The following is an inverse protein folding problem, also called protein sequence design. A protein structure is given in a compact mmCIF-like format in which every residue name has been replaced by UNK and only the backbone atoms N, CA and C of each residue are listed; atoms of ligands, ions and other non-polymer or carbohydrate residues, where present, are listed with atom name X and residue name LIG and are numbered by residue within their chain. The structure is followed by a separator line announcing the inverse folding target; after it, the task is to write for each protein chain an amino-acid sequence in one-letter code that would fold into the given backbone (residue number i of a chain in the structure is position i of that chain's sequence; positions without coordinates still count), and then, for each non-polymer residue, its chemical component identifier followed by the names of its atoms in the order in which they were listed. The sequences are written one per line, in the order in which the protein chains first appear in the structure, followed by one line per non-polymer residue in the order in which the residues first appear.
data_IF_000492166582
#
_entry.id   IF_000492166582
#
_cell.length_a   1.000
_cell.length_b   1.000
_cell.length_c   1.000
_cell.angle_alpha   90.00
_cell.angle_beta   90.00
_cell.angle_gamma   90.00
#
_symmetry.space_group_name_H-M   'P 1'
#
loop_
_entity.id
_entity.type
_entity.pdbx_description
1 polymer ?
#
# COMPACT_ATOMS: atom_id res chain seq x y z
N UNK A 1 4.65 21.61 -10.69
CA UNK A 1 6.35 22.37 -11.34
C UNK A 1 5.73 23.25 -12.77
N UNK A 2 4.64 22.38 -13.65
CA UNK A 2 4.40 22.93 -15.18
C UNK A 2 3.19 23.48 -15.20
N UNK A 3 2.06 23.37 -14.06
CA UNK A 3 0.95 24.44 -14.02
C UNK A 3 -0.18 24.04 -13.17
N UNK A 4 -1.36 23.84 -13.43
CA UNK A 4 -2.51 23.49 -12.21
C UNK A 4 -1.94 21.90 -12.30
N UNK A 5 -2.49 21.34 -10.80
CA UNK A 5 -2.72 19.94 -10.88
C UNK A 5 -3.76 19.47 -11.51
N UNK A 6 -4.25 18.68 -12.77
CA UNK A 6 -5.18 17.72 -12.46
C UNK A 6 -5.33 16.93 -11.76
N UNK A 7 -4.24 15.80 -10.94
CA UNK A 7 -4.35 14.46 -10.52
C UNK A 7 -5.71 14.08 -9.61
N UNK A 8 -5.98 12.70 -9.25
CA UNK A 8 -7.40 12.16 -8.43
C UNK A 8 -7.80 13.04 -7.77
N UNK A 9 -6.56 12.87 -6.68
CA UNK A 9 -7.14 13.90 -5.47
C UNK A 9 -7.61 14.88 -5.49
N UNK A 10 -6.82 15.60 -6.44
CA UNK A 10 -7.77 17.26 -7.05
C UNK A 10 -8.89 17.22 -7.56
N UNK A 11 -9.06 16.39 -8.64
CA UNK A 11 -10.15 16.25 -9.06
C UNK A 11 -11.40 15.66 -8.27
N UNK A 12 -10.75 15.20 -7.01
CA UNK A 12 -11.92 14.24 -6.33
C UNK A 12 -12.53 15.47 -5.19
N UNK A 13 -12.09 16.54 -4.98
CA UNK A 13 -12.09 17.58 -3.92
C UNK A 13 -12.56 18.34 -4.95
N UNK A 14 -12.70 18.64 -6.31
CA UNK A 14 -13.75 19.77 -7.23
C UNK A 14 -14.75 18.76 -7.84
N UNK A 15 -15.07 17.56 -7.19
CA UNK A 15 -16.40 16.48 -7.47
C UNK A 15 -17.74 17.09 -7.70
N UNK A 16 -17.92 17.75 -6.28
CA UNK A 16 -19.23 19.08 -6.51
C UNK A 16 -19.16 20.31 -6.68
N UNK A 17 -18.13 20.74 -7.17
CA UNK A 17 -18.17 22.01 -7.77
C UNK A 17 -18.28 21.65 -9.36
N UNK A 18 -18.49 21.29 -10.37
CA UNK A 18 -19.16 20.89 -11.59
C UNK A 18 -19.18 19.34 -11.97
N UNK A 19 -20.48 18.85 -12.95
CA UNK A 19 -20.21 17.80 -13.43
C UNK A 19 -18.84 17.13 -13.99
N UNK A 20 -18.06 18.05 -14.94
CA UNK A 20 -17.61 17.33 -15.82
C UNK A 20 -16.57 17.43 -15.11
N UNK A 21 -16.02 16.86 -13.51
CA UNK A 21 -15.09 16.76 -13.27
C UNK A 21 -14.99 14.87 -13.17
N UNK A 22 -16.59 14.70 -12.87
CA UNK A 22 -16.63 12.92 -12.78
C UNK A 22 -16.70 12.41 -14.02
N UNK A 23 -16.67 13.40 -15.49
CA UNK A 23 -16.39 12.59 -16.76
C UNK A 23 -15.32 12.85 -16.95
N UNK A 24 -14.73 13.74 -16.73
CA UNK A 24 -13.08 13.63 -16.72
C UNK A 24 -12.20 12.51 -15.94
N UNK A 25 -12.82 11.64 -14.59
CA UNK A 25 -12.49 10.74 -14.06
C UNK A 25 -12.73 9.56 -14.79
N UNK A 26 -13.75 9.23 -15.03
CA UNK A 26 -14.51 8.41 -15.93
C UNK A 26 -13.89 8.42 -17.09
N UNK A 27 -13.86 9.14 -18.06
CA UNK A 27 -12.41 9.14 -19.34
C UNK A 27 -11.55 8.39 -18.77
N UNK A 28 -10.71 9.65 -17.94
CA UNK A 28 -8.71 8.72 -17.60
C UNK A 28 -9.07 7.23 -17.17
N UNK A 29 -10.02 7.01 -16.64
CA UNK A 29 -9.52 5.59 -15.71
C UNK A 29 -10.20 4.43 -17.16
N UNK A 30 -11.24 4.41 -18.15
CA UNK A 30 -11.63 3.98 -19.54
C UNK A 30 -10.25 4.26 -20.64
N UNK A 31 -9.85 5.40 -20.45
CA UNK A 31 -8.64 5.51 -21.51
C UNK A 31 -7.72 5.07 -21.28
N UNK A 32 -7.14 4.81 -19.55
CA UNK A 32 -5.83 4.20 -18.87
C UNK A 32 -6.03 2.60 -19.57
N UNK A 33 -7.63 2.37 -19.51
CA UNK A 33 -7.66 0.64 -19.25
C UNK A 33 -6.96 0.31 -20.98
N UNK A 34 -8.22 1.12 -21.80
CA UNK A 34 -7.42 0.90 -23.44
C UNK A 34 -6.27 0.80 -23.52
N UNK A 35 -5.63 2.25 -23.18
CA UNK A 35 -4.35 2.51 -24.22
C UNK A 35 -3.60 1.52 -23.41
N UNK A 36 -3.21 1.51 -22.18
CA UNK A 36 -2.20 0.36 -21.38
C UNK A 36 -1.93 -0.50 -21.61
N UNK A 37 -3.35 -1.41 -21.29
CA UNK A 37 -3.59 -2.70 -21.26
C UNK A 37 -4.14 -3.27 -22.04
N UNK A 38 -5.39 -2.74 -22.90
CA UNK A 38 -5.67 -3.41 -24.54
C UNK A 38 -4.93 -3.27 -25.72
N UNK A 39 -4.38 -2.26 -25.93
CA UNK A 39 -3.80 -1.52 -27.14
C UNK A 39 -2.35 -1.75 -26.86
N UNK A 40 -2.02 -1.17 -25.71
CA UNK A 40 -0.57 -1.69 -25.08
C UNK A 40 0.37 -3.15 -24.92
N UNK A 41 -0.63 -4.07 -24.36
CA UNK A 41 -0.31 -5.55 -24.22
C UNK A 41 -0.64 -6.47 -25.50
N UNK A 42 -1.56 -5.87 -26.58
CA UNK A 42 -1.58 -6.30 -27.58
C UNK A 42 -0.12 -6.23 -28.53
N UNK A 43 0.24 -5.53 -28.47
CA UNK A 43 1.62 -5.36 -29.48
C UNK A 43 2.69 -5.48 -29.04
N UNK A 44 2.99 -6.70 -27.72
CA UNK A 44 3.74 -6.88 -26.61
C UNK A 44 3.56 -8.58 -26.77
N UNK A 45 2.35 -8.98 -27.56
CA UNK A 45 2.25 -10.93 -27.66
C UNK A 45 3.31 -10.85 -28.79
N UNK A 46 3.55 -12.07 -28.38
CA UNK A 46 5.35 -12.97 -29.25
C UNK A 46 4.37 -13.15 -30.64
N UNK A 47 4.48 -13.29 -32.11
CA UNK A 47 4.21 -14.26 -32.67
C UNK A 47 4.31 -15.83 -32.73
N UNK A 48 5.54 -16.35 -32.32
CA UNK A 48 5.59 -17.42 -32.10
C UNK A 48 5.04 -18.05 -30.92
N UNK A 49 5.45 -17.54 -29.82
CA UNK A 49 4.82 -18.18 -28.57
C UNK A 49 3.42 -17.94 -27.78
N UNK A 50 2.65 -16.61 -28.79
CA UNK A 50 1.23 -16.41 -28.18
C UNK A 50 1.28 -15.79 -27.19
N UNK A 51 2.89 -15.48 -26.17
CA UNK A 51 2.45 -15.33 -24.91
C UNK A 51 3.63 -13.86 -24.85
N UNK A 52 3.36 -12.91 -23.54
CA UNK A 52 3.98 -11.59 -23.72
C UNK A 52 4.66 -12.09 -22.25
N UNK A 53 5.97 -11.61 -22.13
CA UNK A 53 7.61 -12.15 -21.45
C UNK A 53 7.90 -10.63 -21.42
N UNK A 54 7.49 -10.79 -19.55
CA UNK A 54 7.62 -9.51 -18.69
C UNK A 54 9.47 -9.82 -18.27
N UNK A 55 10.12 -8.67 -18.20
CA UNK A 55 11.34 -8.95 -17.30
C UNK A 55 10.97 -8.57 -15.91
N UNK A 56 11.62 -9.49 -15.07
CA UNK A 56 11.64 -9.01 -13.65
C UNK A 56 12.58 -8.63 -13.19
N UNK A 57 12.95 -7.36 -12.92
CA UNK A 57 14.19 -6.53 -12.46
C UNK A 57 14.39 -6.66 -10.94
N UNK A 58 15.71 -7.76 -10.93
CA UNK A 58 15.99 -7.87 -9.64
C UNK A 58 17.00 -6.85 -8.48
N UNK A 59 17.44 -5.72 -9.44
CA UNK A 59 18.54 -5.47 -9.04
C UNK A 59 17.73 -3.43 -8.76
N UNK A 60 16.65 -3.17 -8.60
CA UNK A 60 16.28 -1.96 -9.00
C UNK A 60 15.32 -0.99 -8.00
N UNK A 61 15.40 -1.94 -7.34
CA UNK A 61 14.51 -1.35 -6.08
C UNK A 61 14.62 -1.76 -4.66
N UNK A 62 15.03 -0.10 -3.92
CA UNK A 62 15.83 -0.04 -2.32
C UNK A 62 15.47 -1.22 -1.45
N UNK A 63 14.37 -1.87 -1.85
CA UNK A 63 13.51 -2.55 -0.60
C UNK A 63 13.78 -4.00 -0.83
N UNK A 64 14.26 -4.39 -2.49
CA UNK A 64 14.39 -5.58 -2.56
C UNK A 64 13.42 -6.33 -2.98
N UNK A 65 12.12 -5.55 -3.23
CA UNK A 65 11.05 -6.26 -4.01
C UNK A 65 11.43 -6.04 -5.61
N UNK A 66 11.07 -7.35 -6.18
CA UNK A 66 11.19 -7.29 -7.91
C UNK A 66 10.35 -6.12 -8.47
N UNK A 67 10.73 -5.26 -9.32
CA UNK A 67 9.91 -4.66 -10.25
C UNK A 67 9.46 -5.50 -11.99
N UNK A 68 8.44 -4.87 -12.59
CA UNK A 68 8.37 -5.32 -13.85
C UNK A 68 8.67 -4.97 -15.11
N UNK A 69 9.13 -4.68 -16.10
CA UNK A 69 9.07 -3.94 -17.26
C UNK A 69 8.64 -5.08 -18.36
N UNK A 70 8.25 -4.15 -19.38
CA UNK A 70 8.57 -4.46 -21.12
C UNK A 70 7.77 -5.98 -20.78
N UNK A 71 6.17 -5.74 -20.68
CA UNK A 71 5.77 -4.83 -19.91
C UNK A 71 5.85 -5.18 -18.73
N UNK A 72 5.07 -3.75 -17.60
CA UNK A 72 4.78 -3.95 -16.07
C UNK A 72 3.81 -5.13 -16.08
N UNK A 73 3.70 -6.64 -15.50
CA UNK A 73 2.62 -7.26 -15.20
C UNK A 73 2.63 -7.42 -13.50
N UNK A 74 2.89 -5.94 -12.46
CA UNK A 74 2.58 -6.40 -11.39
C UNK A 74 1.72 -5.14 -11.33
N UNK A 75 0.85 -4.47 -11.97
CA UNK A 75 0.31 -4.00 -11.86
C UNK A 75 -1.19 -3.80 -12.44
N UNK A 76 -1.19 -4.90 -13.22
CA UNK A 76 -2.98 -5.40 -13.67
C UNK A 76 -3.83 -4.98 -13.00
N UNK A 77 -4.85 -4.18 -13.53
CA UNK A 77 -5.59 -3.81 -12.34
C UNK A 77 -6.60 -4.80 -12.22
N UNK A 78 -7.24 -4.45 -10.99
CA UNK A 78 -8.21 -5.21 -10.12
C UNK A 78 -8.92 -4.39 -9.27
N UNK A 79 -9.13 -3.31 -8.48
CA UNK A 79 -10.21 -2.83 -8.02
C UNK A 79 -10.96 -2.35 -8.87
N UNK A 80 -11.19 -1.71 -9.52
CA UNK A 80 -12.95 -2.00 -10.57
C UNK A 80 -13.17 -3.12 -11.22
N UNK A 81 -14.55 -2.99 -11.31
CA UNK A 81 -14.72 -4.14 -12.54
C UNK A 81 -14.55 -4.01 -13.61
N UNK A 82 -14.53 -3.09 -14.49
CA UNK A 82 -13.95 -3.26 -15.88
C UNK A 82 -12.57 -3.04 -15.74
N UNK A 83 -11.57 -2.81 -14.42
CA UNK A 83 -10.41 -3.51 -14.58
C UNK A 83 -10.05 -4.36 -14.21
N UNK A 84 -10.73 -5.50 -13.57
CA UNK A 84 -10.77 -6.65 -13.50
C UNK A 84 -11.06 -7.89 -14.84
N UNK A 85 -11.80 -7.23 -15.60
CA UNK A 85 -11.83 -7.81 -17.09
C UNK A 85 -10.74 -8.13 -17.84
N UNK A 86 -9.97 -6.83 -17.31
CA UNK A 86 -8.61 -6.77 -17.83
C UNK A 86 -7.53 -8.46 -17.69
N UNK A 87 -7.66 -8.88 -16.52
CA UNK A 87 -7.02 -10.06 -16.42
C UNK A 87 -7.81 -11.14 -16.96
N UNK A 88 -9.27 -11.14 -17.46
CA UNK A 88 -9.48 -12.52 -17.88
C UNK A 88 -8.96 -12.23 -19.39
N UNK A 89 -7.93 -11.25 -19.59
CA UNK A 89 -6.71 -11.67 -20.89
C UNK A 89 -5.79 -12.24 -20.72
N UNK A 90 -5.45 -12.89 -19.12
CA UNK A 90 -4.50 -13.49 -19.17
C UNK A 90 -4.84 -14.80 -18.75
N UNK A 91 -4.63 -16.33 -19.62
CA UNK A 91 -5.53 -17.62 -19.56
C UNK A 91 -4.75 -18.58 -19.99
N UNK A 92 -4.78 -19.68 -19.67
CA UNK A 92 -3.73 -20.67 -19.15
C UNK A 92 -2.96 -21.10 -20.90
N UNK A 93 -2.24 -21.47 -20.67
CA UNK A 93 -1.27 -21.60 -22.29
C UNK A 93 -1.86 -23.25 -23.12
N UNK A 94 -1.09 -23.21 -24.07
CA UNK A 94 -2.17 -24.55 -24.07
C UNK A 94 -1.13 -25.69 -23.48
N UNK A 95 -1.73 -26.79 -22.99
CA UNK A 95 -1.25 -28.07 -21.75
C UNK A 95 -1.21 -27.57 -20.59
N UNK A 96 -2.07 -26.14 -20.09
CA UNK A 96 -2.42 -26.02 -18.79
C UNK A 96 -4.03 -26.11 -18.65
N UNK A 97 -4.40 -26.74 -17.90
CA UNK A 97 -5.87 -25.96 -17.30
C UNK A 97 -6.36 -25.19 -16.62
N UNK A 98 -5.47 -24.58 -16.14
CA UNK A 98 -5.77 -23.21 -14.80
C UNK A 98 -4.40 -22.53 -14.24
N UNK A 99 -5.22 -21.57 -13.93
CA UNK A 99 -3.66 -20.26 -13.69
C UNK A 99 -4.18 -20.55 -11.43
N UNK A 100 -3.39 -20.95 -10.97
CA UNK A 100 -3.15 -20.85 -9.73
C UNK A 100 -2.60 -19.56 -9.17
N UNK A 101 -2.91 -18.65 -8.12
CA UNK A 101 -3.00 -17.72 -7.34
C UNK A 101 -3.14 -17.98 -5.97
N UNK A 102 -1.53 -17.67 -5.48
CA UNK A 102 -1.76 -17.51 -3.73
C UNK A 102 -0.91 -16.28 -3.19
N UNK A 103 -1.74 -15.84 -2.16
CA UNK A 103 -1.02 -14.36 -1.63
C UNK A 103 -1.18 -14.41 -0.07
N UNK A 104 0.11 -14.04 0.24
CA UNK A 104 0.02 -14.01 1.77
C UNK A 104 -1.05 -13.17 2.18
N UNK A 105 -1.96 -13.27 3.34
CA UNK A 105 -2.60 -12.81 3.79
C UNK A 105 -2.07 -11.72 4.95
N UNK A 106 -1.81 -10.57 4.55
CA UNK A 106 -1.32 -8.89 5.36
C UNK A 106 0.42 -9.86 5.77
N UNK A 107 0.80 -9.95 4.67
CA UNK A 107 2.21 -10.60 4.92
C UNK A 107 3.33 -9.45 6.18
N UNK A 108 2.61 -7.66 5.20
CA UNK A 108 3.52 -6.91 6.29
C UNK A 108 3.27 -6.64 7.69
N UNK A 109 1.76 -7.08 7.98
CA UNK A 109 1.57 -7.20 9.31
C UNK A 109 2.03 -7.77 10.25
N UNK A 110 2.20 -9.17 9.53
CA UNK A 110 2.46 -10.26 10.23
C UNK A 110 4.66 -9.86 10.62
N UNK A 111 5.19 -9.15 9.50
CA UNK A 111 6.26 -9.34 9.73
C UNK A 111 6.68 -8.09 10.69
N UNK A 112 5.59 -7.02 11.18
CA UNK A 112 5.56 -6.13 11.70
C UNK A 112 5.36 -6.38 13.32
N UNK A 113 4.46 -7.56 13.53
CA UNK A 113 4.73 -8.44 14.30
C UNK A 113 5.34 -9.35 15.12
N UNK A 114 6.18 -10.02 13.88
CA UNK A 114 7.46 -10.89 14.42
C UNK A 114 8.56 -9.93 14.99
N UNK A 115 8.89 -8.91 14.11
CA UNK A 115 10.02 -8.06 14.45
C UNK A 115 9.78 -6.81 15.86
N UNK A 116 8.59 -6.42 15.70
CA UNK A 116 8.00 -5.61 16.76
C UNK A 116 8.02 -6.44 17.85
N UNK A 117 7.85 -8.15 18.36
CA UNK A 117 7.68 -8.85 19.48
C UNK A 117 6.07 -8.34 19.66
N UNK A 118 4.89 -7.96 19.58
CA UNK A 118 4.12 -6.92 20.26
C UNK A 118 3.22 -8.80 20.38
N UNK A 119 2.98 -8.69 21.72
CA UNK A 119 2.59 -10.15 21.90
C UNK A 119 0.37 -9.91 21.46
N UNK A 120 0.37 -8.45 21.82
CA UNK A 120 -1.32 -8.24 21.37
C UNK A 120 -1.26 -8.48 19.90
N UNK A 121 -0.40 -7.93 18.86
CA UNK A 121 -0.55 -8.27 17.34
C UNK A 121 -0.30 -9.70 17.04
N UNK A 122 0.80 -10.11 17.70
CA UNK A 122 1.46 -11.70 17.62
C UNK A 122 -0.59 -12.62 17.56
N UNK A 123 -0.69 -12.21 18.80
CA UNK A 123 -2.24 -13.03 19.60
C UNK A 123 -3.24 -12.99 18.46
N UNK A 124 -3.57 -11.59 17.94
CA UNK A 124 -4.48 -11.22 17.07
C UNK A 124 -4.26 -11.96 15.97
N UNK A 125 -3.26 -12.73 14.89
CA UNK A 125 -2.60 -13.49 14.11
C UNK A 125 -2.80 -14.94 14.35
N UNK A 126 -1.99 -15.42 15.75
CA UNK A 126 -2.30 -16.61 15.80
C UNK A 126 -4.21 -17.04 16.18
N UNK A 127 -4.83 -16.29 16.74
CA UNK A 127 -6.18 -16.59 16.80
C UNK A 127 -6.95 -16.10 15.68
N UNK A 128 -6.55 -16.01 14.74
CA UNK A 128 -7.11 -16.01 13.15
C UNK A 128 -8.04 -14.77 13.41
N UNK A 129 -8.32 -13.34 14.00
CA UNK A 129 -8.67 -12.35 13.87
C UNK A 129 -8.23 -11.79 12.65
N UNK A 130 -9.89 -10.59 12.04
CA UNK A 130 -9.50 -9.73 11.37
C UNK A 130 -8.59 -8.53 11.97
N UNK A 131 -7.55 -8.54 11.58
CA UNK A 131 -6.76 -8.10 12.18
C UNK A 131 -7.34 -6.13 12.08
N UNK A 132 -8.00 -5.84 10.97
CA UNK A 132 -8.51 -4.58 10.68
C UNK A 132 -9.74 -4.21 11.66
N UNK A 133 -10.19 -5.46 11.94
CA UNK A 133 -11.89 -5.02 12.85
C UNK A 133 -11.43 -5.27 13.91
N UNK A 134 -10.32 -6.12 14.65
CA UNK A 134 -9.96 -5.95 16.00
C UNK A 134 -8.66 -4.74 16.15
N UNK A 135 -8.45 -4.16 15.75
CA UNK A 135 -7.68 -2.77 15.51
C UNK A 135 -9.04 -1.72 15.70
N UNK A 136 -9.92 -1.76 14.63
CA UNK A 136 -10.96 -0.93 14.64
C UNK A 136 -11.52 -1.09 16.03
N UNK A 137 -11.88 -2.24 16.58
CA UNK A 137 -12.75 -2.51 17.94
C UNK A 137 -11.97 -1.62 19.50
N UNK A 138 -10.82 -2.62 19.04
CA UNK A 138 -9.82 -1.73 20.08
C UNK A 138 -9.84 -0.05 20.19
N UNK A 139 -9.61 0.36 19.07
CA UNK A 139 -9.69 1.61 18.88
C UNK A 139 -10.34 2.60 19.35
N UNK A 140 -11.74 2.09 19.16
CA UNK A 140 -13.23 2.55 19.57
C UNK A 140 -13.82 2.05 20.51
N UNK A 141 -13.36 1.28 21.63
CA UNK A 141 -13.54 0.66 22.46
C UNK A 141 -14.96 -0.32 22.52
N UNK A 142 -15.14 -1.03 21.38
CA UNK A 142 -16.42 -1.87 21.78
C UNK A 142 -15.98 -3.65 20.57
N UNK A 143 -16.95 -4.17 21.13
CA UNK A 143 -17.03 -5.64 20.29
C UNK A 143 -16.85 -5.43 18.43
N UNK A 144 -16.13 -6.74 18.27
CA UNK A 144 -15.32 -6.59 16.72
C UNK A 144 -16.83 -6.78 15.91
N UNK A 145 -18.15 -7.23 16.55
CA UNK A 145 -19.19 -7.55 16.20
C UNK A 145 -19.71 -6.17 15.87
N UNK A 146 -19.65 -5.09 16.16
CA UNK A 146 -20.78 -3.64 16.46
C UNK A 146 -19.17 -3.04 15.65
N UNK A 147 -18.16 -3.47 15.52
CA UNK A 147 -17.10 -2.57 13.82
C UNK A 147 -18.01 -2.71 12.69
N UNK A 148 -18.25 -1.42 12.24
CA UNK A 148 -18.79 -1.22 10.71
C UNK A 148 -17.38 -1.07 9.66
N UNK A 149 -18.22 -1.32 8.49
CA UNK A 149 -17.17 -2.18 7.54
C UNK A 149 -16.49 -0.66 6.67
N UNK A 150 -16.91 0.54 7.69
CA UNK A 150 -15.74 2.31 6.97
C UNK A 150 -15.11 2.01 8.17
N UNK A 151 -15.33 1.58 9.67
CA UNK A 151 -14.20 1.53 10.13
C UNK A 151 -13.16 0.95 10.33
N UNK A 152 -13.48 -0.77 10.01
CA UNK A 152 -12.80 -1.16 9.58
C UNK A 152 -12.04 -0.82 8.52
N UNK A 153 -12.16 -0.24 7.42
CA UNK A 153 -11.68 0.21 6.59
C UNK A 153 -10.71 1.58 7.09
N UNK A 154 -10.94 2.37 7.90
CA UNK A 154 -10.41 3.29 8.40
C UNK A 154 -9.03 2.61 9.53
N UNK A 155 -9.59 1.50 10.19
CA UNK A 155 -8.14 0.75 10.75
C UNK A 155 -7.56 -0.01 9.81
N UNK A 156 -8.20 -0.03 8.59
CA UNK A 156 -6.93 -0.47 7.33
C UNK A 156 -6.15 0.23 7.16
N UNK A 157 -6.55 1.38 6.86
CA UNK A 157 -5.82 2.70 6.52
C UNK A 157 -4.68 3.29 7.63
N UNK A 158 -5.31 2.95 8.83
CA UNK A 158 -4.50 3.10 10.19
C UNK A 158 -3.34 2.35 9.79
N UNK A 159 -3.27 0.88 9.64
CA UNK A 159 -2.65 -0.10 9.58
C UNK A 159 -1.49 -0.25 8.90
N UNK A 160 -1.76 -0.14 7.86
CA UNK A 160 -0.53 0.39 6.57
C UNK A 160 -0.43 1.57 6.49
N UNK A 161 -0.77 2.92 7.17
CA UNK A 161 -0.26 3.94 6.91
C UNK A 161 0.84 3.64 8.43
N UNK A 162 0.52 3.26 9.32
CA UNK A 162 1.73 3.28 10.69
C UNK A 162 2.77 2.44 9.71
N UNK A 163 2.94 1.21 9.27
CA UNK A 163 3.50 0.74 8.34
C UNK A 163 4.63 1.37 7.58
N UNK A 164 3.78 2.58 6.80
CA UNK A 164 4.63 3.52 6.05
C UNK A 164 5.11 4.70 6.40
N UNK A 165 4.98 5.02 8.10
CA UNK A 165 5.25 5.90 8.53
C UNK A 165 4.51 7.50 8.02
N UNK A 166 3.20 6.84 7.92
CA UNK A 166 2.35 8.32 7.79
C UNK A 166 1.94 9.29 9.05
N UNK A 167 2.03 10.39 8.72
CA UNK A 167 2.12 11.16 9.22
C UNK A 167 0.36 11.93 9.95
N UNK A 168 -0.22 12.11 11.13
CA UNK A 168 -1.27 12.70 11.41
C UNK A 168 -1.92 13.50 10.25
N UNK A 169 -1.66 14.21 9.66
CA UNK A 169 -2.00 15.11 8.28
C UNK A 169 -2.35 14.24 7.14
N UNK A 170 -1.13 13.22 6.96
CA UNK A 170 -1.44 12.62 5.84
C UNK A 170 -2.74 11.29 6.20
N UNK A 171 -2.91 11.02 7.71
CA UNK A 171 -3.70 10.27 7.45
C UNK A 171 -4.81 10.79 7.76
N UNK A 172 -5.44 12.14 8.46
CA UNK A 172 -6.29 12.82 8.28
C UNK A 172 -6.68 13.37 6.68
N UNK A 173 -6.14 13.44 5.84
CA UNK A 173 -6.56 13.26 4.49
C UNK A 173 -7.01 12.26 3.89
N UNK A 174 -6.25 11.00 3.74
CA UNK A 174 -6.51 9.90 3.11
C UNK A 174 -8.28 9.10 4.07
N UNK A 175 -8.49 9.56 5.12
CA UNK A 175 -9.43 9.54 5.99
C UNK A 175 -10.75 10.52 5.95
N UNK A 176 -10.84 11.43 5.49
CA UNK A 176 -11.06 12.68 5.54
C UNK A 176 -11.81 13.03 6.64
N UNK A 177 -11.07 12.97 7.50
CA UNK A 177 -11.07 13.07 9.33
C UNK A 177 -10.36 14.60 9.37
N UNK A 178 -10.27 14.98 10.87
CA UNK A 178 -9.63 15.96 11.18
C UNK A 178 -8.35 15.39 11.69
N UNK A 179 -7.34 16.32 11.94
CA UNK A 179 -6.20 15.87 12.09
C UNK A 179 -5.87 15.70 13.94
N UNK A 180 -6.94 16.23 14.58
CA UNK A 180 -7.43 15.83 15.83
C UNK A 180 -7.43 14.72 16.00
N UNK A 181 -8.43 13.90 15.39
CA UNK A 181 -8.80 12.63 15.39
C UNK A 181 -7.68 11.76 15.08
N UNK A 182 -7.36 12.31 13.54
CA UNK A 182 -6.17 10.99 13.10
C UNK A 182 -4.68 11.11 14.14
N UNK A 183 -4.34 12.15 14.84
CA UNK A 183 -3.16 11.99 15.59
C UNK A 183 -4.34 11.08 17.19
N UNK A 184 -5.20 11.10 17.50
CA UNK A 184 -6.22 10.57 18.54
C UNK A 184 -6.18 8.77 18.07
N UNK A 185 -6.18 8.61 17.09
CA UNK A 185 -6.33 7.47 16.31
C UNK A 185 -4.74 6.11 16.16
N UNK A 186 -3.53 7.38 15.91
CA UNK A 186 -2.30 6.75 16.11
C UNK A 186 -2.00 6.73 17.41
N UNK A 187 -2.26 7.85 18.40
CA UNK A 187 -1.60 7.38 19.66
C UNK A 187 -2.73 6.45 19.99
N UNK A 188 -3.52 6.03 20.19
CA UNK A 188 -4.15 4.52 20.67
C UNK A 188 -3.94 3.53 20.16
N UNK A 189 -3.19 3.75 19.08
CA UNK A 189 -2.96 2.00 17.98
C UNK A 189 -1.48 1.94 18.68
N UNK A 190 -0.49 2.92 19.22
CA UNK A 190 0.41 2.81 19.77
C UNK A 190 -0.13 2.37 21.56
N UNK A 191 -0.43 3.20 22.16
CA UNK A 191 -1.18 2.49 23.15
C UNK A 191 -1.33 0.74 23.48
N UNK A 192 -2.22 0.44 22.13
CA UNK A 192 -2.84 -0.82 22.34
C UNK A 192 -1.70 -2.07 21.41
N UNK A 193 -0.54 -1.18 21.13
CA UNK A 193 0.44 -2.15 20.03
C UNK A 193 2.01 -1.23 20.70
N UNK A 194 2.47 -1.36 21.89
CA UNK A 194 3.75 -0.60 22.53
C UNK A 194 4.67 -0.90 22.26
N UNK A 195 4.97 -1.93 21.89
CA UNK A 195 6.10 -2.46 21.16
C UNK A 195 6.79 -2.31 19.57
N UNK A 196 5.22 -2.16 18.85
CA UNK A 196 5.54 -2.09 17.68
C UNK A 196 6.33 -0.03 17.62
N UNK A 197 5.54 0.56 18.71
CA UNK A 197 5.95 2.17 18.78
C UNK A 197 8.03 1.75 19.10
N UNK A 198 7.74 0.92 20.19
CA UNK A 198 9.17 0.23 20.75
C UNK A 198 10.27 0.37 19.24
N UNK A 199 9.73 -0.87 18.80
CA UNK A 199 10.77 -1.26 17.69
C UNK A 199 10.77 0.34 16.76
N UNK A 200 10.07 0.57 15.81
CA UNK A 200 9.87 2.06 15.06
C UNK A 200 10.95 2.89 16.10
N UNK A 201 10.88 3.09 16.79
CA UNK A 201 11.65 4.34 17.40
C UNK A 201 12.69 3.69 17.36
N UNK A 202 13.38 2.68 17.65
CA UNK A 202 14.62 1.67 17.92
C UNK A 202 15.07 1.62 16.12
N UNK A 203 14.67 1.33 15.29
CA UNK A 203 14.92 1.71 14.32
C UNK A 203 14.90 3.25 13.14
N UNK A 204 14.32 4.10 13.95
CA UNK A 204 14.92 5.47 13.24
C UNK A 204 16.30 5.89 14.30
N UNK A 205 16.19 5.11 15.38
CA UNK A 205 17.63 5.77 16.25
C UNK A 205 18.55 5.03 15.95
N UNK A 206 18.33 3.32 15.27
CA UNK A 206 19.86 3.09 14.13
C UNK A 206 19.82 3.17 13.33
N UNK A 207 18.62 4.17 12.40
CA UNK A 207 19.03 4.91 11.44
C UNK A 207 19.55 5.82 11.06
N UNK A 208 19.59 6.60 12.64
CA UNK A 208 20.57 8.26 13.17
C UNK A 208 22.29 7.75 13.44
N UNK A 209 22.24 6.43 13.96
CA UNK A 209 23.52 5.96 14.38
C UNK A 209 24.22 5.77 13.52
N UNK A 210 23.77 4.64 12.55
CA UNK A 210 24.74 4.10 11.34
C UNK A 210 24.58 4.69 9.72
N UNK A 211 23.31 5.60 9.84
CA UNK A 211 23.02 5.80 8.62
C UNK A 211 22.47 5.17 7.56
N UNK A 212 21.63 3.47 7.93
CA UNK A 212 21.34 2.83 6.94
C UNK A 212 20.01 1.80 8.36
N UNK A 213 19.55 0.75 7.20
CA UNK A 213 18.81 -0.21 7.84
C UNK A 213 19.08 -1.49 7.38
N UNK A 214 18.53 -2.37 7.80
CA UNK A 214 18.69 -3.94 7.35
C UNK A 214 17.57 -3.95 7.65
N UNK A 215 17.16 -5.28 6.96
CA UNK A 215 15.60 -6.34 6.92
C UNK A 215 16.43 -7.43 7.63
N UNK A 216 15.58 -9.08 7.93
CA UNK A 216 15.76 -9.97 8.63
C UNK A 216 17.16 -10.85 8.05
N UNK A 217 16.67 -10.44 6.91
CA UNK A 217 17.96 -11.63 6.15
C UNK A 217 19.27 -10.71 5.91
N UNK A 218 19.39 -9.41 6.10
CA UNK A 218 20.38 -8.55 6.07
C UNK A 218 20.70 -7.92 4.75
N UNK A 219 19.45 -8.20 4.13
CA UNK A 219 19.50 -6.64 2.97
C UNK A 219 19.34 -5.21 3.45
N UNK A 220 20.57 -4.67 3.47
CA UNK A 220 20.60 -3.29 3.78
C UNK A 220 20.04 -1.55 2.78
N UNK A 221 19.96 -1.16 3.01
CA UNK A 221 19.60 0.10 2.62
C UNK A 221 20.12 0.86 3.18
N UNK A 222 20.91 1.98 2.34
CA UNK A 222 21.68 3.56 3.03
C UNK A 222 20.60 4.66 3.28
N UNK A 223 20.80 5.24 4.18
CA UNK A 223 19.68 6.47 4.12
C UNK A 223 20.91 7.77 4.72
N UNK A 224 21.05 8.43 3.67
CA UNK A 224 22.30 10.06 3.47
C UNK A 224 21.41 10.76 4.37
N UNK A 225 20.37 10.91 4.05
CA UNK A 225 19.37 11.89 4.47
C UNK A 225 18.86 12.45 5.81
N UNK A 226 19.27 10.89 6.61
CA UNK A 226 18.77 10.81 7.70
C UNK A 226 18.41 11.97 8.84
N UNK A 227 20.39 12.14 8.80
CA UNK A 227 21.53 13.14 9.73
C UNK A 227 20.81 15.00 8.99
N UNK A 228 19.93 14.77 7.46
CA UNK A 228 19.89 16.11 7.24
C UNK A 228 19.46 17.26 7.95
N UNK A 229 19.98 18.52 8.17
CA UNK A 229 19.57 19.19 8.36
C UNK A 229 18.22 20.25 8.17
N UNK A 230 17.63 19.63 7.35
CA UNK A 230 16.50 20.12 5.87
C UNK A 230 15.37 18.80 6.88
N UNK A 231 14.51 19.52 7.20
CA UNK A 231 13.33 18.61 8.05
C UNK A 231 12.39 17.77 6.92
N UNK A 232 12.65 18.14 5.73
CA UNK A 232 11.92 17.68 4.73
C UNK A 232 12.36 16.29 3.67
N UNK A 233 14.23 16.32 4.16
CA UNK A 233 14.48 15.77 3.51
C UNK A 233 14.54 14.38 4.37
N UNK A 234 14.87 14.83 5.83
CA UNK A 234 15.62 13.92 7.02
C UNK A 234 14.22 13.24 7.20
N UNK A 235 12.44 13.49 7.22
CA UNK A 235 11.77 13.24 7.33
C UNK A 235 11.29 11.98 6.05
N UNK A 236 12.07 12.14 5.01
CA UNK A 236 11.43 10.98 3.67
C UNK A 236 12.50 9.85 3.52
N UNK A 237 13.51 10.55 4.66
CA UNK A 237 14.89 9.17 4.66
C UNK A 237 14.34 8.41 5.56
#
# INVERSE_FOLDING_TARGET
KTGYSTDAEVLDMLRHESPIVEKILAYRSVAKLVSTYCEGLAVLINDKTKRIHTTFNQMVTATGRLSSSDPNLQNIPVRTEKGREIRALFYPGAGYDTLVSADYSQIELRILAHLSGDEALIKAFVDGKDIHRFTAAEVLGKSQEDVTSEERSHAKAINFGIIYGISDFGLSRDLGITRGEAKNYIDLYFSRYPKVKEYMDRMVQEAHETGKVRTMFGRQRELPDINSRNFNRRSFA
#
